data_IF_531429653133
#
_entry.id   IF_531429653133
#
_cell.length_a   1.000
_cell.length_b   1.000
_cell.length_c   1.000
_cell.angle_alpha   90.00
_cell.angle_beta   90.00
_cell.angle_gamma   90.00
#
_symmetry.space_group_name_H-M   'P 1'
#
loop_
_entity.id
_entity.type
_entity.pdbx_description
1 polymer ?
#
# COMPACT_ATOMS: atom_id res chain seq x y z
N UNK A 1 -20.89 24.98 7.02
CA UNK A 1 -20.11 23.93 5.88
C UNK A 1 -19.58 23.01 6.85
N UNK A 2 -20.06 22.21 7.21
CA UNK A 2 -19.11 20.66 7.72
C UNK A 2 -18.19 20.49 6.21
N UNK A 3 -16.53 20.65 6.78
CA UNK A 3 -15.44 19.63 6.10
C UNK A 3 -15.89 18.35 6.01
N UNK A 4 -16.44 17.53 5.21
CA UNK A 4 -16.18 16.34 4.74
C UNK A 4 -14.44 15.89 5.35
N UNK A 5 -14.47 14.86 6.09
CA UNK A 5 -13.01 14.18 5.96
C UNK A 5 -12.75 13.27 5.13
N UNK A 6 -13.69 12.90 3.89
CA UNK A 6 -12.87 12.14 2.33
C UNK A 6 -12.46 12.44 1.46
N UNK A 7 -11.82 13.60 1.88
CA UNK A 7 -10.95 14.44 0.77
C UNK A 7 -9.48 13.66 0.73
N UNK A 8 -8.89 13.12 1.99
CA UNK A 8 -7.56 11.87 2.08
C UNK A 8 -7.08 11.39 1.33
N UNK A 9 -7.97 10.72 0.20
CA UNK A 9 -8.13 9.76 -0.94
C UNK A 9 -7.39 10.05 -2.17
N UNK A 10 -6.83 11.08 -2.44
CA UNK A 10 -6.39 12.07 -4.01
C UNK A 10 -5.03 11.16 -4.10
N UNK A 11 -5.09 10.50 -5.27
CA UNK A 11 -3.98 9.86 -5.34
C UNK A 11 -2.50 10.83 -5.26
N UNK A 12 -2.90 11.96 -5.50
CA UNK A 12 -1.65 13.30 -4.90
C UNK A 12 -0.85 12.86 -3.97
N UNK A 13 -1.92 12.56 -2.79
CA UNK A 13 -1.80 12.40 -1.42
C UNK A 13 -0.63 11.31 -1.24
N UNK A 14 -1.19 10.25 -2.15
CA UNK A 14 0.16 8.62 -1.70
C UNK A 14 0.72 9.13 -2.44
N UNK A 15 1.35 9.58 -3.34
CA UNK A 15 2.16 9.97 -3.80
C UNK A 15 3.76 11.07 -3.57
N UNK A 16 3.31 11.94 -2.37
CA UNK A 16 4.41 12.11 -0.98
C UNK A 16 4.35 11.03 0.05
N UNK A 17 3.53 9.97 -0.02
CA UNK A 17 4.08 8.92 1.23
C UNK A 17 5.45 8.09 0.84
N UNK A 18 5.86 8.44 2.09
CA UNK A 18 7.10 7.08 2.44
C UNK A 18 6.22 5.02 2.54
N UNK A 19 7.24 4.63 1.57
CA UNK A 19 6.54 3.00 1.74
C UNK A 19 5.82 2.85 3.17
N UNK A 20 6.86 3.29 4.37
CA UNK A 20 6.53 3.14 5.89
C UNK A 20 5.25 4.02 6.00
N UNK A 21 4.83 4.70 5.76
CA UNK A 21 3.85 5.29 6.23
C UNK A 21 2.75 4.86 5.43
N UNK A 22 3.00 4.56 4.36
CA UNK A 22 1.38 4.11 3.11
C UNK A 22 1.05 2.74 3.91
N UNK A 23 2.56 1.61 4.60
CA UNK A 23 2.11 0.80 4.94
C UNK A 23 1.67 0.69 6.19
N UNK A 24 1.89 1.55 7.30
CA UNK A 24 1.44 1.92 8.61
C UNK A 24 -0.30 2.39 8.62
N UNK A 25 -0.46 3.28 7.50
CA UNK A 25 -1.58 4.08 7.57
C UNK A 25 -2.25 2.78 6.85
N UNK A 26 -2.24 1.99 5.83
CA UNK A 26 -3.16 0.69 5.23
C UNK A 26 -3.29 -0.68 6.60
N UNK A 27 -1.99 -0.68 7.23
CA UNK A 27 -2.65 -1.54 8.44
C UNK A 27 -3.06 -0.64 9.60
N UNK A 28 -3.97 0.80 9.60
CA UNK A 28 -4.58 1.26 10.53
C UNK A 28 -6.64 1.17 10.11
N UNK A 29 -5.88 1.25 8.61
CA UNK A 29 -6.94 1.18 8.11
C UNK A 29 -7.90 -0.35 8.26
N UNK A 30 -6.99 -1.80 8.14
CA UNK A 30 -7.67 -2.55 7.99
C UNK A 30 -8.21 -3.39 9.26
N UNK A 31 -7.07 -2.43 9.72
CA UNK A 31 -7.55 -2.32 12.09
C UNK A 31 -8.81 -2.30 12.28
N UNK A 32 -9.08 -1.13 11.49
CA UNK A 32 -10.59 -0.59 11.62
C UNK A 32 -11.55 -0.64 11.18
N UNK A 33 -11.34 -1.82 9.77
CA UNK A 33 -12.74 -2.52 8.88
C UNK A 33 -12.91 -3.51 9.87
N UNK A 34 -11.58 -4.33 10.50
CA UNK A 34 -11.65 -5.19 11.22
C UNK A 34 -12.87 -5.32 12.50
N UNK A 35 -12.87 -3.96 13.17
CA UNK A 35 -13.51 -3.48 14.46
C UNK A 35 -14.63 -3.77 14.38
N UNK A 36 -15.23 -3.66 13.20
CA UNK A 36 -16.74 -3.48 12.36
C UNK A 36 -17.45 -2.68 12.87
N UNK A 37 -16.50 -1.50 13.81
CA UNK A 37 -17.34 -0.39 14.77
C UNK A 37 -17.91 1.20 13.53
N UNK A 38 -17.36 0.92 12.13
CA UNK A 38 -17.56 2.12 11.63
C UNK A 38 -18.66 2.01 10.65
N UNK A 39 -19.34 2.79 10.24
CA UNK A 39 -20.67 2.64 9.77
C UNK A 39 -20.47 2.74 8.06
N UNK A 40 -21.38 1.71 7.66
CA UNK A 40 -20.62 1.31 6.13
C UNK A 40 -20.03 2.65 5.19
N UNK A 41 -21.01 3.70 5.15
CA UNK A 41 -20.29 4.90 4.19
C UNK A 41 -19.06 4.84 4.62
N UNK A 42 -18.68 5.23 5.57
CA UNK A 42 -17.53 5.18 5.75
C UNK A 42 -16.36 4.08 6.10
N UNK A 43 -17.09 3.01 6.11
CA UNK A 43 -16.48 1.55 5.62
C UNK A 43 -16.00 1.46 4.35
N UNK A 44 -16.56 1.88 3.43
CA UNK A 44 -16.49 2.15 2.01
C UNK A 44 -15.46 3.46 1.70
N UNK A 45 -15.92 4.44 2.29
CA UNK A 45 -14.24 4.97 1.87
C UNK A 45 -12.79 4.74 2.53
N UNK A 46 -12.81 3.70 3.84
CA UNK A 46 -11.91 3.17 4.10
C UNK A 46 -11.31 2.46 3.12
N UNK A 47 -12.39 1.41 2.85
CA UNK A 47 -11.96 0.16 1.88
C UNK A 47 -11.30 0.92 0.57
N UNK A 48 -11.63 1.80 -0.17
CA UNK A 48 -11.39 2.22 -0.99
C UNK A 48 -9.66 3.34 -0.71
N UNK A 49 -9.75 3.70 0.10
CA UNK A 49 -8.54 4.06 0.43
C UNK A 49 -7.13 3.15 0.82
N UNK A 50 -7.76 1.87 1.06
CA UNK A 50 -7.01 0.94 1.26
C UNK A 50 -5.86 0.07 0.19
N UNK A 51 -7.30 0.00 -0.48
CA UNK A 51 -7.16 -0.34 -2.07
C UNK A 51 -5.96 0.57 -2.41
N UNK A 52 -6.26 1.82 -2.64
CA UNK A 52 -4.89 2.48 -3.50
C UNK A 52 -3.78 2.17 -2.57
N UNK A 53 -3.50 2.16 -1.18
CA UNK A 53 -2.30 1.98 -0.32
C UNK A 53 -1.49 0.76 -0.95
N UNK A 54 -2.63 -0.29 -0.78
CA UNK A 54 -2.16 -1.68 -0.94
C UNK A 54 -1.35 -1.26 -2.65
N UNK A 55 -1.92 -1.06 -3.42
CA UNK A 55 -1.99 -0.74 -4.89
C UNK A 55 -0.20 0.17 -4.85
N UNK A 56 0.16 1.21 -4.12
CA UNK A 56 0.73 1.90 -4.10
C UNK A 56 2.29 1.22 -3.37
N UNK A 57 2.20 0.45 -2.31
CA UNK A 57 2.81 -0.08 -1.69
C UNK A 57 3.72 -1.67 -2.72
N UNK A 58 2.39 -1.96 -3.31
CA UNK A 58 3.13 -3.46 -4.14
C UNK A 58 3.96 -2.72 -5.24
N UNK A 59 3.42 -1.92 -6.35
CA UNK A 59 4.43 -1.21 -7.11
C UNK A 59 5.70 -0.51 -6.18
N UNK A 60 5.86 -0.02 -5.33
CA UNK A 60 6.88 0.17 -4.76
C UNK A 60 8.05 -1.19 -4.70
N UNK A 61 7.45 -1.96 -4.16
CA UNK A 61 7.93 -3.40 -4.05
C UNK A 61 8.35 -4.11 -5.29
N UNK A 62 7.65 -3.71 -6.46
CA UNK A 62 7.66 -4.38 -7.75
C UNK A 62 9.15 -3.49 -8.47
N UNK A 63 9.00 -2.36 -8.37
CA UNK A 63 10.29 -1.53 -8.18
C UNK A 63 11.70 -1.45 -7.71
N UNK A 64 11.22 -2.24 -6.97
CA UNK A 64 12.61 -2.37 -5.66
C UNK A 64 13.42 -3.57 -6.41
N UNK A 65 12.15 -4.69 -6.29
CA UNK A 65 12.49 -6.48 -7.19
C UNK A 65 13.35 -5.76 -8.01
N UNK A 66 12.51 -5.07 -9.20
CA UNK A 66 13.14 -4.99 -10.91
C UNK A 66 14.90 -4.31 -10.56
N UNK A 67 15.03 -3.33 -9.52
CA UNK A 67 16.30 -2.68 -9.67
C UNK A 67 17.04 -3.50 -9.06
N UNK A 68 16.65 -4.63 -8.26
CA UNK A 68 17.62 -6.00 -8.28
C UNK A 68 18.13 -6.77 -9.19
N UNK A 69 17.07 -7.15 -9.77
CA UNK A 69 16.80 -7.53 -10.43
C UNK A 69 17.97 -7.16 -12.03
N UNK A 70 18.03 -6.15 -12.42
CA UNK A 70 18.59 -5.14 -13.30
C UNK A 70 20.06 -5.25 -12.45
N UNK A 71 20.63 -4.95 -11.21
CA UNK A 71 21.42 -4.65 -10.57
C UNK A 71 22.48 -6.23 -10.58
N UNK A 72 21.79 -7.72 -11.22
CA UNK A 72 22.10 -8.59 -11.45
C UNK A 72 22.93 -9.51 -10.03
N UNK A 73 21.66 -9.03 -8.66
CA UNK A 73 22.27 -9.24 -7.77
C UNK A 73 21.10 -10.83 -7.07
N UNK A 74 20.26 -11.08 -8.01
CA UNK A 74 20.15 -12.26 -7.92
C UNK A 74 21.02 -13.56 -8.02
N UNK A 75 21.33 -13.83 -7.22
CA UNK A 75 22.52 -15.53 -7.32
C UNK A 75 21.83 -16.31 -7.85
N UNK A 76 22.72 -16.58 -8.94
CA UNK A 76 22.21 -17.77 -9.51
C UNK A 76 22.83 -18.93 -8.97
N UNK A 77 22.08 -19.26 -8.07
CA UNK A 77 22.24 -20.84 -7.71
C UNK A 77 22.32 -21.52 -8.93
N UNK A 78 24.16 -21.85 -9.25
CA UNK A 78 24.41 -22.94 -10.06
C UNK A 78 23.31 -23.92 -9.92
N UNK A 79 22.62 -24.34 -11.00
CA UNK A 79 22.10 -25.75 -11.72
C UNK A 79 22.93 -26.64 -11.76
N UNK A 80 24.10 -27.12 -10.26
CA UNK A 80 24.85 -28.26 -10.77
C UNK A 80 24.42 -29.14 -10.91
N UNK A 81 24.11 -29.57 -12.01
CA UNK A 81 23.88 -31.20 -12.36
C UNK A 81 25.09 -31.84 -12.03
N UNK A 82 25.03 -32.56 -11.07
CA UNK A 82 25.82 -33.67 -11.02
C UNK A 82 25.44 -35.09 -10.24
#
# INVERSE_FOLDING_TARGET
MPTDPASKADPADLADLTYEQARDELITIVAQLESGQVPLEQSMSLWHRGEALAAYCAHWLDDAQSKIADAGVVMRIRDDEA
#
